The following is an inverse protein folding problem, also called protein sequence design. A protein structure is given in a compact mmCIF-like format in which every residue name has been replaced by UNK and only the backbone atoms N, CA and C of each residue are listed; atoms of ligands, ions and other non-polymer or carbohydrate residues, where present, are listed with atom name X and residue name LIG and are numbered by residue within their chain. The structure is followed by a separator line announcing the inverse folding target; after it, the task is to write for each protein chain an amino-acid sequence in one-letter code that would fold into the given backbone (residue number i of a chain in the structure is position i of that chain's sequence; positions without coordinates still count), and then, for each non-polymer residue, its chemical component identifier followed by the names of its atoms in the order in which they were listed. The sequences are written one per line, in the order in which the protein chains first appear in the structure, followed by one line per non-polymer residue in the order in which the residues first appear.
data_IF_575278109977
#
_entry.id   IF_575278109977
#
_cell.length_a   1.000
_cell.length_b   1.000
_cell.length_c   1.000
_cell.angle_alpha   90.00
_cell.angle_beta   90.00
_cell.angle_gamma   90.00
#
_symmetry.space_group_name_H-M   'P 1'
#
loop_
_entity.id
_entity.type
_entity.pdbx_description
1 polymer ?
#
# COMPACT_ATOMS: atom_id res chain seq x y z
N UNK A 1 10.77 5.32 -9.48
CA UNK A 1 9.90 5.33 -10.51
C UNK A 1 11.25 5.05 -12.34
N UNK A 2 10.50 4.74 -12.83
CA UNK A 2 11.30 4.62 -14.38
C UNK A 2 11.62 5.30 -14.80
N UNK A 3 12.72 6.08 -15.77
CA UNK A 3 12.76 7.35 -15.63
C UNK A 3 11.77 7.31 -16.94
N UNK A 4 11.69 6.64 -18.11
CA UNK A 4 10.40 6.69 -19.18
C UNK A 4 8.82 6.89 -18.81
N UNK A 5 8.32 6.45 -17.48
CA UNK A 5 7.15 6.79 -17.41
C UNK A 5 6.85 8.10 -16.74
N UNK A 6 8.10 8.62 -16.04
CA UNK A 6 7.97 9.80 -15.64
C UNK A 6 7.77 11.00 -17.24
N UNK A 7 8.45 10.74 -17.71
CA UNK A 7 9.14 11.36 -19.19
C UNK A 7 7.79 11.50 -20.16
N UNK A 8 6.90 10.06 -19.73
CA UNK A 8 5.72 9.88 -20.92
C UNK A 8 4.61 10.76 -20.29
N UNK A 9 4.52 10.50 -19.12
CA UNK A 9 3.27 11.33 -18.03
C UNK A 9 3.46 13.04 -18.23
N UNK A 10 4.76 13.67 -18.41
CA UNK A 10 5.22 15.25 -18.59
C UNK A 10 4.87 15.12 -19.78
N UNK A 11 4.99 14.50 -20.61
CA UNK A 11 5.26 15.01 -22.39
C UNK A 11 3.93 14.95 -22.66
N UNK A 12 2.65 14.07 -22.20
CA UNK A 12 1.27 13.84 -22.01
C UNK A 12 1.02 15.41 -21.96
N UNK A 13 1.14 15.63 -20.37
CA UNK A 13 0.82 17.03 -20.32
C UNK A 13 1.46 18.28 -20.82
N UNK A 14 2.54 18.19 -21.16
CA UNK A 14 2.86 19.64 -21.85
C UNK A 14 2.03 19.42 -23.27
N UNK A 15 1.72 18.35 -24.14
CA UNK A 15 0.93 18.13 -25.11
C UNK A 15 -0.69 18.90 -25.43
N UNK A 16 -0.89 18.41 -23.97
CA UNK A 16 -2.36 19.09 -23.71
C UNK A 16 -2.75 20.50 -23.57
N UNK A 17 -1.40 21.11 -22.43
CA UNK A 17 -1.37 22.28 -22.48
C UNK A 17 -0.73 23.05 -23.45
N UNK A 18 0.14 23.06 -24.14
CA UNK A 18 1.13 23.57 -25.12
C UNK A 18 0.17 23.58 -26.46
N UNK A 19 -0.81 22.44 -26.61
CA UNK A 19 -1.62 22.01 -28.23
C UNK A 19 -3.17 21.97 -28.08
N UNK A 20 -3.32 21.82 -27.33
CA UNK A 20 -5.27 21.45 -26.53
C UNK A 20 -5.92 22.83 -26.31
N UNK A 21 -5.31 22.84 -25.03
CA UNK A 21 -5.74 24.01 -24.33
C UNK A 21 -5.89 25.45 -25.16
N UNK A 22 -4.68 25.89 -25.69
CA UNK A 22 -4.81 27.18 -26.57
C UNK A 22 -5.78 27.38 -27.96
N UNK A 23 -6.15 26.18 -28.25
CA UNK A 23 -6.75 25.87 -29.80
C UNK A 23 -8.22 25.66 -29.37
N UNK A 24 -8.71 25.28 -28.09
CA UNK A 24 -10.33 25.07 -28.31
C UNK A 24 -10.90 26.74 -27.48
N UNK A 25 -11.81 26.52 -28.55
CA UNK A 25 -12.63 27.79 -28.16
C UNK A 25 -13.85 27.27 -27.36
N UNK A 26 -13.91 26.25 -27.16
CA UNK A 26 -15.04 25.71 -25.98
C UNK A 26 -14.20 25.52 -24.43
N UNK A 27 -15.30 26.66 -23.53
CA UNK A 27 -14.78 26.92 -22.05
C UNK A 27 -15.12 25.06 -21.51
N UNK A 28 -16.25 24.67 -21.76
CA UNK A 28 -16.24 23.03 -21.32
C UNK A 28 -14.95 22.30 -21.93
N UNK A 29 -14.69 22.24 -23.08
CA UNK A 29 -13.85 21.37 -23.33
C UNK A 29 -12.68 21.84 -22.72
N UNK A 30 -12.04 23.15 -22.69
CA UNK A 30 -10.65 23.33 -21.65
C UNK A 30 -11.09 23.10 -20.26
N UNK A 31 -12.24 22.94 -19.57
CA UNK A 31 -12.86 22.12 -18.22
C UNK A 31 -11.99 20.81 -18.33
N UNK A 32 -12.64 20.13 -19.05
CA UNK A 32 -12.70 18.67 -19.33
C UNK A 32 -10.92 18.10 -19.26
N UNK A 33 -10.42 19.37 -20.37
CA UNK A 33 -9.16 19.30 -20.59
C UNK A 33 -7.78 19.12 -19.40
N UNK A 34 -8.41 20.28 -18.10
CA UNK A 34 -7.90 20.76 -17.47
C UNK A 34 -7.92 19.73 -16.20
N UNK A 35 -9.16 18.97 -15.75
CA UNK A 35 -9.61 17.92 -15.62
C UNK A 35 -9.07 16.73 -15.74
N UNK A 36 -8.50 15.97 -17.34
CA UNK A 36 -7.71 15.02 -17.66
C UNK A 36 -6.12 15.52 -17.02
N UNK A 37 -5.48 16.48 -17.26
CA UNK A 37 -3.92 17.50 -16.62
C UNK A 37 -4.48 17.15 -15.22
N UNK A 38 -5.36 17.30 -14.42
CA UNK A 38 -5.18 17.23 -12.67
C UNK A 38 -4.89 15.51 -12.34
N UNK A 39 -5.89 14.45 -13.46
CA UNK A 39 -5.83 13.30 -13.30
C UNK A 39 -4.84 12.61 -13.37
N UNK A 40 -4.25 13.14 -14.70
CA UNK A 40 -2.44 13.04 -14.92
C UNK A 40 -1.41 13.30 -13.60
N UNK A 41 -1.38 14.57 -12.98
CA UNK A 41 -0.78 14.59 -12.16
C UNK A 41 -0.96 13.85 -10.94
N UNK A 42 -2.19 13.81 -10.57
CA UNK A 42 -2.67 12.78 -9.74
C UNK A 42 -1.92 11.37 -10.11
N UNK A 43 -1.80 10.80 -10.82
CA UNK A 43 -1.57 9.48 -11.35
C UNK A 43 0.13 9.74 -11.26
N UNK A 44 0.64 11.05 -11.51
CA UNK A 44 2.00 11.35 -11.18
C UNK A 44 2.52 11.02 -9.28
N UNK A 45 1.40 11.87 -8.87
CA UNK A 45 1.25 11.76 -7.45
C UNK A 45 1.35 10.35 -6.55
N UNK A 46 0.08 9.37 -6.98
CA UNK A 46 0.11 8.13 -6.71
C UNK A 46 1.23 7.08 -7.05
N UNK A 47 1.61 7.40 -8.05
CA UNK A 47 3.19 6.36 -8.88
C UNK A 47 4.56 7.13 -7.60
N UNK A 48 4.45 8.34 -7.07
CA UNK A 48 5.43 8.50 -6.22
C UNK A 48 4.88 8.30 -4.92
N UNK A 49 3.58 7.85 -4.64
CA UNK A 49 2.85 6.85 -3.38
C UNK A 49 3.97 6.15 -2.94
N UNK A 50 4.75 4.96 -4.00
CA UNK A 50 4.97 3.42 -3.34
C UNK A 50 6.42 3.92 -2.55
N UNK A 51 7.07 4.19 -1.76
CA UNK A 51 7.89 4.13 -0.92
C UNK A 51 7.37 4.31 0.78
N UNK A 52 7.13 5.30 0.83
CA UNK A 52 6.89 5.41 2.49
C UNK A 52 5.61 4.66 3.40
N UNK A 53 4.68 4.43 2.54
CA UNK A 53 3.60 3.18 2.70
C UNK A 53 4.18 2.05 3.12
N UNK A 54 5.10 1.57 1.85
CA UNK A 54 5.40 0.54 1.42
C UNK A 54 6.71 -0.08 2.44
N UNK A 55 7.60 0.57 2.82
CA UNK A 55 8.49 0.91 4.23
C UNK A 55 7.71 0.72 5.33
N UNK A 56 6.18 1.21 5.96
CA UNK A 56 5.98 1.06 6.79
C UNK A 56 5.01 -0.26 7.10
N UNK A 57 4.81 -1.22 5.70
CA UNK A 57 3.93 -1.74 5.98
C UNK A 57 5.46 -3.27 6.13
N UNK A 58 6.11 -3.33 5.76
CA UNK A 58 7.24 -4.65 5.38
C UNK A 58 8.08 -3.78 7.07
N UNK A 59 7.76 -2.47 7.82
CA UNK A 59 8.39 -2.75 9.53
C UNK A 59 7.07 -3.36 10.46
N UNK A 60 5.87 -3.21 9.70
CA UNK A 60 4.79 -3.59 10.57
C UNK A 60 4.61 -5.16 10.44
N UNK A 61 5.03 -5.64 9.33
CA UNK A 61 5.41 -7.01 8.79
C UNK A 61 6.87 -8.03 9.85
N UNK A 62 7.82 -6.72 10.33
CA UNK A 62 9.10 -7.33 10.96
C UNK A 62 8.57 -7.34 12.07
N UNK A 63 8.01 -6.17 12.54
CA UNK A 63 7.68 -6.29 13.52
C UNK A 63 6.47 -7.81 14.59
N UNK A 64 5.90 -8.00 13.39
CA UNK A 64 5.04 -9.43 13.25
C UNK A 64 5.71 -10.30 13.50
N UNK A 65 6.83 -10.64 12.52
CA UNK A 65 7.63 -11.82 12.64
C UNK A 65 8.52 -12.09 13.51
N UNK A 66 9.02 -10.79 14.44
CA UNK A 66 9.71 -11.28 15.26
C UNK A 66 8.79 -11.63 16.84
N UNK A 67 7.63 -11.08 16.90
CA UNK A 67 7.10 -11.29 18.01
C UNK A 67 6.43 -12.83 17.76
N UNK A 68 5.54 -13.24 16.51
CA UNK A 68 5.60 -14.49 16.08
C UNK A 68 6.67 -15.39 16.79
N UNK A 69 8.13 -14.97 16.40
CA UNK A 69 8.74 -16.10 16.66
C UNK A 69 9.39 -16.19 17.84
N UNK A 70 9.26 -15.20 19.19
CA UNK A 70 9.00 -15.09 20.48
C UNK A 70 7.75 -15.81 20.94
N UNK A 71 6.95 -15.80 20.19
CA UNK A 71 5.56 -16.94 20.66
C UNK A 71 5.64 -18.34 20.26
N UNK A 72 6.34 -18.58 19.46
CA UNK A 72 6.33 -20.08 18.76
C UNK A 72 7.72 -20.59 19.11
N UNK A 73 8.65 -20.35 20.12
CA UNK A 73 9.35 -20.77 20.79
C UNK A 73 9.41 -22.20 20.94
N UNK A 74 10.33 -23.21 20.48
CA UNK A 74 10.21 -24.64 21.12
C UNK A 74 8.86 -25.17 20.08
N UNK A 75 7.95 -24.16 19.17
CA UNK A 75 7.07 -25.04 18.43
C UNK A 75 7.70 -25.36 17.14
N UNK A 76 7.28 -26.24 16.81
CA UNK A 76 7.93 -26.64 14.94
C UNK A 76 6.76 -25.70 14.14
N UNK A 77 7.17 -24.74 13.43
CA UNK A 77 6.56 -23.56 12.76
C UNK A 77 7.67 -23.71 11.35
N UNK A 78 6.74 -22.84 10.04
CA UNK A 78 7.17 -22.42 8.94
C UNK A 78 7.97 -21.16 9.26
N UNK A 79 9.18 -21.19 8.10
CA UNK A 79 10.25 -20.50 8.27
C UNK A 79 9.82 -18.94 8.39
N UNK A 80 10.16 -18.62 9.68
CA UNK A 80 9.86 -16.83 10.12
C UNK A 80 11.60 -16.14 9.74
N UNK A 81 11.46 -15.13 8.73
CA UNK A 81 12.54 -14.45 8.42
C UNK A 81 13.18 -13.52 9.19
N UNK A 82 14.28 -13.80 9.17
CA UNK A 82 14.77 -12.39 10.27
C UNK A 82 14.51 -11.39 9.76
N UNK A 83 14.24 -10.30 10.91
CA UNK A 83 14.50 -8.83 10.72
C UNK A 83 15.38 -8.49 11.72
N UNK A 84 15.47 -7.34 11.12
CA UNK A 84 14.47 -5.84 9.94
C UNK A 84 15.26 -6.67 8.59
N UNK A 85 13.75 -6.84 7.56
CA UNK A 85 14.30 -7.06 6.26
C UNK A 85 14.47 -6.17 5.31
N UNK A 86 14.40 -4.69 5.55
CA UNK A 86 15.05 -3.82 4.67
C UNK A 86 16.22 -2.96 5.14
N UNK A 87 17.23 -2.82 4.19
CA UNK A 87 18.25 -2.21 4.33
C UNK A 87 18.03 -1.01 4.39
N UNK A 88 18.91 -0.14 5.68
CA UNK A 88 18.70 1.12 6.12
C UNK A 88 18.80 2.42 4.68
N UNK A 89 19.46 1.78 3.72
CA UNK A 89 19.66 2.67 2.64
C UNK A 89 18.59 2.66 1.42
N UNK A 90 17.63 1.39 1.61
CA UNK A 90 16.76 1.07 0.37
C UNK A 90 15.80 2.23 -0.11
N UNK A 91 16.16 3.01 -1.09
CA UNK A 91 15.32 3.75 -1.80
C UNK A 91 14.55 3.00 -3.35
N UNK A 92 14.82 1.67 -3.58
CA UNK A 92 14.18 0.91 -4.64
C UNK A 92 12.30 0.69 -4.25
N UNK A 93 11.76 1.33 -4.80
CA UNK A 93 10.36 1.00 -4.75
C UNK A 93 10.08 -0.72 -4.80
N UNK A 94 10.95 -0.62 -5.97
CA UNK A 94 10.14 -2.15 -6.59
C UNK A 94 10.71 -3.58 -5.70
N UNK A 95 12.22 -3.03 -5.04
CA UNK A 95 12.28 -3.88 -4.20
C UNK A 95 11.87 -3.99 -2.88
N UNK A 96 11.52 -2.85 -2.40
CA UNK A 96 10.43 -2.71 -1.40
C UNK A 96 8.85 -3.95 -1.60
N UNK A 97 8.32 -3.55 -2.92
CA UNK A 97 6.91 -4.02 -3.14
C UNK A 97 7.11 -5.62 -2.95
N UNK A 98 8.33 -6.22 -3.65
CA UNK A 98 8.93 -7.68 -3.55
C UNK A 98 9.09 -7.87 -2.12
N UNK A 99 9.74 -7.41 -1.44
CA UNK A 99 9.78 -7.47 -0.05
C UNK A 99 9.02 -7.79 1.12
N UNK A 100 7.67 -6.82 0.63
CA UNK A 100 6.60 -7.26 1.53
C UNK A 100 5.03 -7.79 0.47
N UNK A 101 5.42 -8.22 -0.65
CA UNK A 101 4.63 -9.36 -1.36
C UNK A 101 4.92 -10.67 -0.40
N UNK A 102 6.50 -11.07 -0.31
CA UNK A 102 7.34 -12.03 0.35
C UNK A 102 6.47 -11.82 1.82
N UNK A 103 6.24 -11.14 2.30
CA UNK A 103 6.06 -10.77 3.67
C UNK A 103 4.58 -11.76 3.73
N UNK A 104 3.64 -11.21 3.43
CA UNK A 104 2.11 -11.16 3.04
C UNK A 104 1.96 -12.43 3.05
N UNK A 105 2.84 -13.41 2.05
CA UNK A 105 2.86 -14.81 1.24
C UNK A 105 3.25 -15.55 2.82
N UNK A 106 4.18 -15.33 3.73
CA UNK A 106 4.85 -15.86 4.91
C UNK A 106 3.71 -15.54 5.96
N UNK A 107 3.07 -14.45 5.98
CA UNK A 107 2.28 -14.42 7.17
C UNK A 107 0.50 -14.86 6.74
N UNK A 108 0.45 -15.38 5.73
CA UNK A 108 -0.71 -16.04 5.19
C UNK A 108 -0.13 -17.76 5.77
N UNK A 109 1.09 -18.06 5.60
CA UNK A 109 1.63 -19.30 5.54
C UNK A 109 1.47 -19.88 7.60
N UNK A 110 2.09 -18.51 8.10
CA UNK A 110 2.18 -18.76 9.67
C UNK A 110 0.48 -19.07 10.06
N UNK A 111 -0.12 -17.79 9.61
CA UNK A 111 -2.08 -18.04 9.83
C UNK A 111 -2.30 -19.13 9.79
N UNK A 112 -2.65 -19.88 8.16
CA UNK A 112 -2.64 -21.26 8.43
C UNK A 112 -2.27 -22.32 9.05
N UNK A 113 -0.61 -22.29 10.06
CA UNK A 113 0.00 -22.72 10.66
C UNK A 113 -0.59 -22.56 11.84
N UNK A 114 -0.94 -21.58 12.40
CA UNK A 114 -1.40 -21.15 13.99
C UNK A 114 -2.88 -21.68 14.10
N UNK A 115 -3.48 -21.60 13.00
CA UNK A 115 -5.30 -22.06 13.20
C UNK A 115 -5.14 -23.52 12.74
N UNK A 116 -4.10 -24.13 12.36
CA UNK A 116 -4.24 -25.53 11.99
C UNK A 116 -4.40 -26.75 13.54
N UNK A 117 -4.68 -27.68 13.31
CA UNK A 117 -4.88 -28.78 14.38
C UNK A 117 -3.57 -28.84 15.20
N UNK A 118 -2.40 -29.22 14.08
CA UNK A 118 -1.05 -29.53 14.18
C UNK A 118 -0.26 -28.57 15.53
N UNK A 119 -0.47 -27.04 15.55
CA UNK A 119 -0.38 -26.17 16.01
C UNK A 119 -1.15 -25.91 17.55
N UNK A 120 -2.02 -26.16 17.19
CA UNK A 120 -3.26 -26.09 18.82
C UNK A 120 -2.88 -27.72 19.53
N UNK A 121 -2.68 -28.66 18.78
CA UNK A 121 -2.40 -29.52 19.79
C UNK A 121 -1.17 -29.72 20.55
N UNK A 122 -0.15 -28.75 20.03
CA UNK A 122 1.10 -28.69 20.63
C UNK A 122 0.65 -28.06 22.07
N UNK A 123 0.30 -26.60 21.46
CA UNK A 123 -0.03 -25.63 22.73
C UNK A 123 -1.27 -24.27 22.21
N UNK A 124 -2.29 -24.76 22.24
CA UNK A 124 -3.82 -24.67 21.99
C UNK A 124 -3.33 -22.54 22.10
N UNK A 125 -2.85 -22.33 23.74
CA UNK A 125 -2.97 -20.73 24.11
C UNK A 125 -2.24 -19.61 23.51
N UNK A 126 -0.91 -20.69 22.91
CA UNK A 126 0.03 -20.18 22.22
C UNK A 126 -0.14 -19.92 20.37
N UNK A 127 -1.08 -20.74 20.01
CA UNK A 127 -1.33 -20.89 18.67
C UNK A 127 -2.64 -20.05 18.67
N UNK A 128 -3.59 -19.55 19.40
CA UNK A 128 -4.66 -18.68 19.66
C UNK A 128 -4.11 -17.52 19.36
N UNK A 129 -3.00 -17.46 20.83
CA UNK A 129 -2.60 -15.94 20.87
C UNK A 129 -1.60 -15.19 19.37
N UNK A 130 -1.01 -16.24 18.77
CA UNK A 130 -0.51 -16.19 17.43
C UNK A 130 -1.31 -15.59 15.99
N UNK A 131 -2.71 -16.56 16.69
CA UNK A 131 -3.35 -16.62 15.32
C UNK A 131 -3.98 -15.14 15.42
N UNK A 132 -4.21 -14.57 17.06
CA UNK A 132 -5.02 -12.95 16.98
C UNK A 132 -3.95 -12.47 16.40
N UNK A 133 -2.56 -12.25 17.07
CA UNK A 133 -1.73 -11.44 16.48
C UNK A 133 -1.56 -11.27 14.94
N UNK A 134 -1.52 -12.05 14.20
CA UNK A 134 -1.23 -12.16 12.45
C UNK A 134 -2.90 -11.92 11.93
N UNK A 135 -4.08 -12.28 12.82
CA UNK A 135 -5.34 -11.66 12.23
C UNK A 135 -5.12 -9.59 12.11
N UNK A 136 -4.55 -9.33 13.55
CA UNK A 136 -4.37 -8.01 13.66
C UNK A 136 -3.36 -7.14 12.88
N UNK A 137 -2.18 -7.82 12.55
CA UNK A 137 -1.42 -7.48 11.52
C UNK A 137 -1.46 -7.79 10.19
N UNK A 138 -2.61 -8.06 9.86
CA UNK A 138 -3.26 -7.98 8.53
C UNK A 138 -4.12 -6.99 8.20
N UNK A 139 -5.27 -6.99 9.15
CA UNK A 139 -5.85 -5.62 9.40
C UNK A 139 -5.52 -4.28 9.49
N UNK A 140 -3.64 -3.64 10.27
CA UNK A 140 -3.06 -3.08 10.51
C UNK A 140 -2.38 -2.93 9.22
N UNK A 141 -2.13 -3.72 7.90
CA UNK A 141 -1.72 -3.37 7.15
C UNK A 141 -2.78 -3.31 5.89
N UNK A 142 -3.95 -3.30 6.12
CA UNK A 142 -5.48 -2.62 5.40
C UNK A 142 -5.11 -1.45 5.78
N UNK A 143 -5.11 -1.23 7.00
CA UNK A 143 -5.20 0.35 7.13
C UNK A 143 -4.43 1.23 6.81
N UNK A 144 -3.03 1.24 6.60
CA UNK A 144 -2.13 1.76 5.91
C UNK A 144 -2.34 1.84 4.19
N UNK A 145 -2.82 0.82 3.97
CA UNK A 145 -3.64 0.90 2.08
C UNK A 145 -4.23 2.00 2.56
N UNK A 146 -5.78 1.53 3.32
CA UNK A 146 -7.08 2.46 2.92
C UNK A 146 -6.08 3.67 3.13
N UNK A 147 -5.78 4.07 3.65
CA UNK A 147 -4.83 5.45 4.24
C UNK A 147 -4.35 6.10 3.37
N UNK A 148 -3.81 5.39 2.26
CA UNK A 148 -2.75 5.85 1.09
C UNK A 148 -4.00 5.62 -0.31
N UNK A 149 -5.14 5.09 0.08
CA UNK A 149 -5.97 5.17 -1.06
C UNK A 149 -6.54 6.28 -1.52
N UNK A 150 -6.89 6.81 -3.16
CA UNK A 150 -6.75 8.00 -2.99
C UNK A 150 -9.10 8.21 -3.35
N UNK A 151 -8.87 9.07 -2.02
CA UNK A 151 -10.33 9.19 -1.84
C UNK A 151 -11.36 9.14 -3.49
N UNK A 152 -12.02 8.37 -3.49
CA UNK A 152 -12.69 8.78 -4.94
C UNK A 152 -13.67 10.18 -5.08
N UNK A 153 -13.62 10.39 -6.40
CA UNK A 153 -14.22 11.63 -7.06
C UNK A 153 -15.96 11.81 -6.36
N UNK A 154 -16.70 11.05 -5.49
CA UNK A 154 -17.90 11.06 -5.34
C UNK A 154 -17.43 11.04 -3.88
N UNK A 155 -16.58 10.84 -3.56
CA UNK A 155 -16.73 11.76 -1.94
C UNK A 155 -16.49 12.68 -1.74
N UNK A 156 -15.44 13.28 -2.64
CA UNK A 156 -15.18 15.20 -2.62
C UNK A 156 -16.38 15.61 -2.65
N UNK A 157 -17.31 15.46 -4.09
CA UNK A 157 -18.76 15.59 -4.59
C UNK A 157 -19.39 15.75 -3.57
N UNK A 158 -19.53 14.65 -2.54
CA UNK A 158 -20.31 14.34 -1.29
C UNK A 158 -19.68 15.71 -0.15
N UNK A 159 -18.72 15.37 -0.13
CA UNK A 159 -18.23 16.26 0.92
C UNK A 159 -18.31 17.56 0.83
N UNK A 160 -18.15 18.75 -0.39
CA UNK A 160 -18.09 19.38 -0.81
C UNK A 160 -19.37 19.87 -0.92
N UNK A 161 -20.65 19.58 -1.46
CA UNK A 161 -22.34 19.77 -1.39
C UNK A 161 -22.57 19.78 0.13
N UNK A 162 -21.86 20.38 0.75
CA UNK A 162 -22.45 20.43 2.26
C UNK A 162 -22.33 21.67 3.23
N UNK A 163 -21.51 22.66 2.34
CA UNK A 163 -21.79 24.23 2.81
C UNK A 163 -21.51 25.34 1.70
N UNK A 164 -22.99 25.23 1.09
CA UNK A 164 -24.08 26.12 0.06
C UNK A 164 -25.15 26.23 1.02
N UNK A 165 -25.22 26.98 2.60
CA UNK A 165 -26.36 27.75 2.94
C UNK A 165 -25.75 29.25 3.19
N UNK A 166 -26.40 30.26 2.84
CA UNK A 166 -26.50 31.73 3.22
C UNK A 166 -26.45 32.25 1.61
#
# INVERSE_FOLDING_TARGET
MSASFERLIDGIIDALQSHVVPNSNDDFVRGQVFSAIYALNGLKLAADWKAGPLLDQVRLQDHTFAAVKRLADGMTHPEIPATPRIPHDSSDAAAIEGLRDDGDRRLGQLLLWASGEGARAVNRAVATEIEHLLRRAICDQLKIELATTPKSMLQQIAGDGGAAQG
#
